data_IF_660455695666
#
_entry.id   IF_660455695666
#
_cell.length_a   1.000
_cell.length_b   1.000
_cell.length_c   1.000
_cell.angle_alpha   90.00
_cell.angle_beta   90.00
_cell.angle_gamma   90.00
#
_symmetry.space_group_name_H-M   'P 1'
#
loop_
_entity.id
_entity.type
_entity.pdbx_description
1 polymer ?
#
# COMPACT_ATOMS: atom_id res chain seq x y z
N UNK A 1 -8.17 -18.49 -9.05
CA UNK A 1 -8.41 -19.59 -7.89
C UNK A 1 -8.08 -18.78 -6.62
N UNK A 2 -9.29 -18.47 -5.75
CA UNK A 2 -9.22 -17.58 -4.24
C UNK A 2 -8.57 -18.98 -3.08
N UNK A 3 -7.32 -18.81 -2.90
CA UNK A 3 -6.91 -19.21 -1.59
C UNK A 3 -6.94 -18.35 0.07
N UNK A 4 -8.17 -18.68 0.51
CA UNK A 4 -8.70 -18.07 1.70
C UNK A 4 -8.01 -18.21 3.01
N UNK A 5 -6.76 -18.76 2.67
CA UNK A 5 -5.93 -19.83 3.88
C UNK A 5 -4.75 -19.57 3.59
N UNK A 6 -4.09 -18.91 3.26
CA UNK A 6 -2.54 -18.53 3.68
C UNK A 6 -2.45 -17.85 5.59
N UNK A 7 -2.26 -19.24 6.00
CA UNK A 7 -1.83 -19.03 7.29
C UNK A 7 -1.13 -17.80 7.65
N UNK A 8 -0.20 -17.09 7.34
CA UNK A 8 0.51 -16.19 7.26
C UNK A 8 0.19 -14.66 6.76
N UNK A 9 -1.51 -14.42 6.17
CA UNK A 9 -1.97 -12.86 6.45
C UNK A 9 -2.46 -12.79 7.34
N UNK A 10 -2.97 -13.28 8.26
CA UNK A 10 -4.09 -13.17 9.38
C UNK A 10 -3.44 -12.27 10.70
N UNK A 11 -2.09 -13.02 10.97
CA UNK A 11 -1.36 -12.32 12.31
C UNK A 11 -1.04 -10.93 11.98
N UNK A 12 -0.09 -10.66 10.90
CA UNK A 12 0.00 -9.36 10.14
C UNK A 12 -0.99 -8.48 10.08
N UNK A 13 -1.71 -8.56 9.94
CA UNK A 13 -3.67 -8.20 9.11
C UNK A 13 -3.56 -7.48 10.59
N UNK A 14 -3.96 -8.11 11.85
CA UNK A 14 -4.22 -7.60 12.98
C UNK A 14 -3.27 -6.88 13.91
N UNK A 15 -1.79 -7.44 13.66
CA UNK A 15 -0.85 -6.52 14.21
C UNK A 15 -1.10 -5.10 13.80
N UNK A 16 -1.20 -5.08 12.42
CA UNK A 16 -1.62 -3.64 11.68
C UNK A 16 -2.65 -2.95 12.77
N UNK A 17 -3.67 -3.47 12.65
CA UNK A 17 -4.89 -3.06 12.86
C UNK A 17 -4.56 -2.54 14.64
N UNK A 18 -3.72 -3.13 15.14
CA UNK A 18 -3.37 -2.36 16.62
C UNK A 18 -2.57 -1.67 16.74
N UNK A 19 -1.92 -1.53 15.87
CA UNK A 19 -1.14 -0.12 15.86
C UNK A 19 -1.80 1.26 16.28
N UNK A 20 -1.07 1.74 17.50
CA UNK A 20 -1.41 3.12 18.30
C UNK A 20 -0.80 3.99 17.54
N UNK A 21 0.93 4.31 17.56
CA UNK A 21 1.24 4.99 17.16
C UNK A 21 2.26 5.22 15.54
N UNK A 22 2.75 6.65 15.59
CA UNK A 22 3.49 6.18 14.44
C UNK A 22 4.83 5.42 14.71
N UNK A 23 5.61 5.00 15.64
CA UNK A 23 7.00 4.45 15.89
C UNK A 23 6.51 2.87 15.77
N UNK A 24 5.04 2.64 15.92
CA UNK A 24 4.99 0.99 16.02
C UNK A 24 4.35 0.58 14.42
N UNK A 25 4.20 1.79 14.02
CA UNK A 25 3.60 1.60 12.45
C UNK A 25 5.27 1.94 11.60
N UNK A 26 5.92 2.49 11.91
CA UNK A 26 7.31 2.34 11.27
C UNK A 26 8.14 1.43 11.70
N UNK A 27 7.90 0.73 12.72
CA UNK A 27 8.23 -0.62 12.97
C UNK A 27 8.10 -1.78 12.36
N UNK A 28 6.95 -1.34 12.60
CA UNK A 28 5.34 -3.12 11.53
C UNK A 28 6.17 -2.71 9.89
N UNK A 29 6.19 -1.37 9.68
CA UNK A 29 6.78 -1.57 8.09
C UNK A 29 8.01 -1.93 8.11
N UNK A 30 9.04 -1.69 8.71
CA UNK A 30 10.46 -2.22 8.81
C UNK A 30 10.83 -3.63 8.64
N UNK A 31 10.08 -4.01 9.71
CA UNK A 31 9.94 -5.33 9.39
C UNK A 31 9.40 -6.38 8.72
N UNK A 32 8.49 -5.71 7.62
CA UNK A 32 7.74 -6.19 6.80
C UNK A 32 8.91 -5.82 5.07
N UNK A 33 9.14 -4.69 4.93
CA UNK A 33 10.14 -4.50 4.09
C UNK A 33 11.80 -5.28 4.37
N UNK A 34 12.12 -5.66 5.53
CA UNK A 34 13.38 -6.85 6.13
C UNK A 34 12.63 -7.93 5.83
N UNK A 35 11.49 -8.22 5.66
CA UNK A 35 11.32 -9.39 5.54
C UNK A 35 10.93 -9.92 3.88
N UNK A 36 10.89 -9.21 3.32
CA UNK A 36 10.84 -9.49 1.60
C UNK A 36 12.22 -9.37 0.83
N UNK A 37 12.96 -8.83 2.31
CA UNK A 37 14.58 -8.73 1.54
C UNK A 37 14.81 -10.37 1.80
N UNK A 38 14.68 -10.75 3.04
CA UNK A 38 15.12 -12.32 3.14
C UNK A 38 14.42 -13.14 1.97
N UNK A 39 12.86 -13.16 2.02
CA UNK A 39 12.47 -14.19 1.04
C UNK A 39 13.36 -13.90 -0.19
N UNK A 40 13.82 -12.51 -0.75
CA UNK A 40 14.13 -12.73 -2.12
C UNK A 40 15.52 -12.82 -2.06
N UNK A 41 16.52 -13.12 -1.07
CA UNK A 41 17.73 -13.63 -1.14
C UNK A 41 18.98 -12.28 -1.00
N UNK A 42 18.33 -11.28 -0.69
CA UNK A 42 19.32 -10.30 -0.45
C UNK A 42 18.61 -8.85 0.76
N UNK A 43 19.38 -8.04 0.88
CA UNK A 43 19.43 -7.23 1.86
C UNK A 43 19.28 -5.91 1.49
N UNK A 44 18.04 -5.61 1.89
CA UNK A 44 17.38 -4.20 1.37
C UNK A 44 18.47 -2.83 1.84
N UNK A 45 19.23 -2.18 1.04
CA UNK A 45 19.63 -0.62 1.71
C UNK A 45 19.08 0.37 2.30
N UNK A 46 19.83 0.43 3.31
CA UNK A 46 18.84 1.33 4.20
C UNK A 46 18.48 2.60 3.46
N UNK A 47 18.93 3.19 3.07
CA UNK A 47 18.63 4.28 1.73
C UNK A 47 17.16 3.91 1.25
N UNK A 48 17.46 2.74 0.96
CA UNK A 48 15.99 2.29 -0.06
C UNK A 48 15.01 1.86 1.26
N UNK A 49 15.09 1.15 1.81
CA UNK A 49 14.34 0.88 3.32
C UNK A 49 13.61 1.84 3.83
N UNK A 50 14.33 2.83 4.25
CA UNK A 50 13.63 4.50 4.58
C UNK A 50 12.49 4.68 3.44
N UNK A 51 12.98 5.11 2.44
CA UNK A 51 12.00 5.00 1.22
C UNK A 51 11.05 4.72 1.04
N UNK A 52 10.91 3.36 1.22
CA UNK A 52 9.78 1.90 1.51
C UNK A 52 9.34 2.28 2.52
N UNK A 53 9.41 2.83 3.35
CA UNK A 53 8.32 2.93 5.15
C UNK A 53 7.96 4.13 4.82
N UNK A 54 9.17 5.21 4.18
CA UNK A 54 7.99 6.60 4.25
C UNK A 54 6.78 6.08 3.20
N UNK A 55 7.22 5.77 2.36
CA UNK A 55 5.57 5.26 1.38
C UNK A 55 4.40 4.71 1.60
N UNK A 56 4.93 3.55 2.36
CA UNK A 56 3.99 2.94 2.87
C UNK A 56 2.99 3.01 4.27
N UNK A 57 4.12 3.90 4.82
CA UNK A 57 3.35 4.55 5.66
C UNK A 57 2.25 5.95 5.34
N UNK A 58 2.64 6.89 4.35
CA UNK A 58 1.69 7.86 3.77
C UNK A 58 0.72 7.04 3.67
N UNK A 59 0.62 5.83 2.23
CA UNK A 59 -0.54 4.54 1.54
C UNK A 59 -1.49 3.87 3.12
N UNK A 60 -0.76 3.97 4.05
CA UNK A 60 -1.26 3.27 5.66
C UNK A 60 -2.11 4.50 6.13
N UNK A 61 -1.41 5.79 6.34
CA UNK A 61 -2.38 6.44 7.12
C UNK A 61 -3.59 6.74 5.87
N UNK A 62 -3.66 6.87 4.65
CA UNK A 62 -4.77 7.27 3.69
C UNK A 62 -5.85 6.58 3.88
N UNK A 63 -5.38 5.27 4.33
CA UNK A 63 -6.26 3.83 3.62
C UNK A 63 -6.72 3.02 4.94
N UNK A 64 -6.05 2.68 5.99
CA UNK A 64 -6.72 2.63 7.57
C UNK A 64 -7.21 3.18 8.18
N UNK A 65 -8.43 2.94 8.51
CA UNK A 65 -9.24 4.24 9.23
C UNK A 65 -8.77 4.29 10.95
N UNK A 66 -8.70 2.73 11.38
CA UNK A 66 -7.58 3.01 12.75
C UNK A 66 -6.29 4.05 12.96
N UNK A 67 -5.39 3.73 12.21
CA UNK A 67 -4.18 4.56 12.05
C UNK A 67 -4.67 5.98 11.93
N UNK A 68 -5.47 6.29 11.14
CA UNK A 68 -6.21 8.13 10.83
C UNK A 68 -6.08 8.49 12.03
N UNK A 69 -7.56 7.77 13.15
CA UNK A 69 -7.93 7.67 14.15
C UNK A 69 -7.13 8.11 15.69
N UNK A 70 -5.73 7.29 15.50
CA UNK A 70 -5.07 7.01 16.10
C UNK A 70 -3.57 7.93 16.48
N UNK A 71 -3.24 8.15 15.15
CA UNK A 71 -2.45 9.44 14.79
C UNK A 71 -2.90 10.75 14.84
N UNK A 72 -4.27 11.13 15.26
CA UNK A 72 -4.57 12.59 15.05
C UNK A 72 -4.42 13.10 13.49
N UNK A 73 -5.94 12.92 13.45
CA UNK A 73 -5.91 13.95 12.07
C UNK A 73 -5.40 15.23 11.86
N UNK A 74 -4.56 15.54 11.47
CA UNK A 74 -4.47 17.15 11.72
C UNK A 74 -5.71 18.30 11.22
N UNK A 75 -6.05 17.30 10.66
CA UNK A 75 -7.40 17.93 9.75
C UNK A 75 -9.00 18.29 10.39
N UNK A 76 -8.95 17.48 11.25
CA UNK A 76 -9.87 17.04 12.33
C UNK A 76 -11.03 16.47 11.55
N UNK A 77 -11.92 16.48 11.97
CA UNK A 77 -13.62 15.95 11.83
C UNK A 77 -14.26 16.97 10.62
N UNK A 78 -13.40 17.52 10.09
CA UNK A 78 -15.02 19.12 9.79
C UNK A 78 -14.06 19.02 7.93
N UNK A 79 -13.32 18.33 8.18
CA UNK A 79 -12.60 17.82 6.35
C UNK A 79 -14.10 17.13 5.38
N UNK A 80 -14.50 17.53 5.06
CA UNK A 80 -15.68 17.32 3.91
C UNK A 80 -14.73 16.55 3.19
N UNK A 81 -14.78 15.48 3.26
CA UNK A 81 -13.58 14.37 2.20
C UNK A 81 -14.24 13.12 2.11
N UNK A 82 -13.39 12.04 1.00
CA UNK A 82 -14.03 11.18 1.48
C UNK A 82 -13.36 10.14 2.47
N UNK A 83 -13.92 9.24 3.04
CA UNK A 83 -13.54 8.75 4.66
C UNK A 83 -12.35 7.61 4.03
N UNK A 84 -11.88 7.13 5.11
CA UNK A 84 -10.51 6.45 5.11
C UNK A 84 -10.54 4.77 4.28
N UNK A 85 -12.01 4.38 4.34
CA UNK A 85 -12.55 3.34 3.97
C UNK A 85 -13.22 3.44 2.43
N UNK A 86 -13.89 4.65 2.11
CA UNK A 86 -14.01 5.07 0.70
C UNK A 86 -12.52 4.95 0.14
N UNK A 87 -12.02 5.92 0.65
CA UNK A 87 -10.46 6.31 -0.06
C UNK A 87 -9.66 4.64 -0.38
N UNK A 88 -9.89 3.65 0.98
CA UNK A 88 -9.05 2.68 0.78
C UNK A 88 -10.27 1.56 -0.38
N UNK A 89 -11.57 1.57 -0.88
CA UNK A 89 -12.18 0.99 -1.71
C UNK A 89 -11.82 1.55 -3.11
N UNK A 90 -11.57 2.87 -3.60
CA UNK A 90 -11.05 3.21 -4.39
C UNK A 90 -9.52 2.86 -4.84
N UNK A 91 -8.32 3.08 -3.76
CA UNK A 91 -7.15 2.27 -4.38
C UNK A 91 -7.01 1.50 -4.55
N UNK A 92 -8.10 0.19 -3.84
CA UNK A 92 -7.56 -1.21 -3.77
C UNK A 92 -8.66 -1.83 -4.99
N UNK A 93 -9.97 -0.95 -5.32
CA UNK A 93 -11.00 -1.54 -6.04
C UNK A 93 -11.93 -2.72 -5.62
N UNK A 94 -12.06 -2.20 -3.92
CA UNK A 94 -12.70 -3.39 -3.20
C UNK A 94 -14.01 -2.54 -2.94
N UNK A 95 -15.60 -3.97 -3.10
CA UNK A 95 -16.57 -4.00 -2.30
C UNK A 95 -16.47 -3.72 -1.09
N UNK A 96 -16.76 -2.44 -0.34
CA UNK A 96 -16.85 -3.02 0.77
C UNK A 96 -18.32 -2.51 1.24
N UNK A 97 -19.31 -2.76 0.28
CA UNK A 97 -21.06 -2.55 0.40
C UNK A 97 -20.99 -3.51 1.33
N UNK A 98 -22.15 -2.97 2.41
CA UNK A 98 -22.80 -4.45 3.34
C UNK A 98 -21.86 -5.17 4.20
N UNK A 99 -20.41 -4.93 4.25
CA UNK A 99 -19.57 -5.37 5.34
C UNK A 99 -19.89 -4.66 6.62
N UNK A 100 -19.41 -5.10 7.93
CA UNK A 100 -19.86 -4.53 9.08
C UNK A 100 -18.23 -3.70 9.11
N UNK A 101 -17.75 -2.16 9.87
CA UNK A 101 -17.03 -1.53 10.38
C UNK A 101 -15.91 -2.57 10.21
N UNK A 102 -15.73 -3.78 11.51
CA UNK A 102 -14.51 -4.38 11.10
C UNK A 102 -14.05 -5.22 10.06
N UNK A 103 -15.04 -5.43 9.51
CA UNK A 103 -14.67 -6.40 8.46
C UNK A 103 -14.19 -5.94 7.33
N UNK A 104 -14.53 -4.63 6.90
CA UNK A 104 -14.03 -3.27 6.22
C UNK A 104 -12.39 -2.97 6.56
N UNK A 105 -12.56 -3.10 8.29
CA UNK A 105 -11.03 -2.56 8.29
C UNK A 105 -10.37 -3.93 8.32
N UNK A 106 -10.45 -5.09 8.66
CA UNK A 106 -9.49 -6.05 8.28
C UNK A 106 -9.53 -6.54 6.93
N UNK A 107 -10.27 -6.36 5.95
CA UNK A 107 -10.15 -6.67 4.50
C UNK A 107 -9.33 -5.76 3.77
N UNK A 108 -9.19 -4.32 4.19
CA UNK A 108 -8.63 -3.02 4.00
C UNK A 108 -7.24 -3.11 4.35
N UNK A 109 -6.72 -3.82 5.57
CA UNK A 109 -5.76 -4.30 6.49
C UNK A 109 -5.19 -5.34 5.51
N UNK A 110 -5.51 -6.25 5.00
CA UNK A 110 -5.12 -7.31 3.89
C UNK A 110 -4.60 -6.95 2.50
N UNK A 111 -5.54 -6.24 2.62
CA UNK A 111 -4.92 -5.80 0.68
C UNK A 111 -3.46 -4.77 1.02
N UNK A 112 -3.59 -3.70 1.79
CA UNK A 112 -2.73 -3.01 2.35
C UNK A 112 -1.35 -3.86 2.15
N UNK A 113 -1.51 -4.98 3.08
CA UNK A 113 -0.16 -6.02 3.49
C UNK A 113 0.48 -6.56 2.03
N UNK A 114 -0.83 -7.08 1.07
CA UNK A 114 -0.39 -7.67 -0.09
C UNK A 114 -0.03 -6.69 -0.88
N UNK A 115 0.06 -5.27 -0.67
CA UNK A 115 0.57 -4.13 -2.20
C UNK A 115 1.40 -3.81 -1.42
N UNK A 116 1.86 -3.71 0.15
CA UNK A 116 3.36 -3.40 0.78
C UNK A 116 4.69 -4.79 0.67
N UNK A 117 3.48 -5.53 0.47
CA UNK A 117 4.70 -6.67 0.26
C UNK A 117 4.86 -6.70 -1.17
N UNK A 118 4.48 -6.62 -2.05
CA UNK A 118 4.67 -6.62 -3.72
C UNK A 118 5.63 -5.21 -4.02
N UNK A 119 5.28 -4.02 -3.01
CA UNK A 119 6.01 -3.43 -3.77
C UNK A 119 7.39 -3.32 -2.98
N UNK A 120 7.43 -4.24 -1.84
CA UNK A 120 9.23 -4.62 -1.01
C UNK A 120 9.88 -5.09 -1.71
N UNK A 121 9.05 -6.54 -2.31
CA UNK A 121 9.41 -7.80 -3.44
C UNK A 121 10.43 -6.82 -4.29
N UNK A 122 9.42 -6.12 -5.38
CA UNK A 122 9.46 -5.36 -6.05
C UNK A 122 10.81 -4.42 -6.43
N UNK A 123 11.14 -3.79 -5.28
CA UNK A 123 12.21 -2.83 -4.91
C UNK A 123 13.45 -3.18 -4.04
N UNK A 124 13.13 -4.92 -3.57
CA UNK A 124 14.74 -5.32 -3.26
C UNK A 124 14.85 -5.96 -4.30
N UNK A 125 13.99 -6.59 -5.73
CA UNK A 125 14.56 -6.80 -6.61
C UNK A 125 14.92 -6.22 -7.94
N UNK A 126 15.30 -4.60 -7.52
CA UNK A 126 15.39 -3.65 -8.48
C UNK A 126 17.55 -3.48 -8.09
N UNK A 127 18.33 -4.61 -8.36
CA UNK A 127 19.81 -3.95 -8.32
C UNK A 127 20.55 -2.78 -8.57
N UNK A 128 20.91 -1.56 -8.36
CA UNK A 128 22.08 -0.44 -8.65
C UNK A 128 21.09 0.72 -9.06
N UNK A 129 19.50 0.53 -8.99
CA UNK A 129 18.55 1.59 -9.07
C UNK A 129 19.14 2.47 -7.91
N UNK A 130 18.60 4.10 -8.17
CA UNK A 130 18.82 4.82 -7.14
C UNK A 130 17.61 4.47 -6.03
N UNK A 131 17.69 5.22 -4.59
CA UNK A 131 16.50 4.03 -3.60
C UNK A 131 15.20 4.85 -4.45
N UNK A 132 15.12 6.60 -4.37
CA UNK A 132 13.88 6.81 -5.11
C UNK A 132 13.36 6.30 -6.48
N UNK A 133 13.96 5.63 -7.61
CA UNK A 133 13.90 5.10 -8.57
C UNK A 133 13.38 4.17 -8.47
N UNK A 134 14.33 3.24 -7.28
CA UNK A 134 13.38 1.95 -7.20
C UNK A 134 12.32 1.63 -6.12
N UNK A 135 11.68 2.59 -5.53
CA UNK A 135 10.84 2.73 -4.44
C UNK A 135 9.87 3.10 -6.00
N UNK A 136 10.17 4.30 -6.06
CA UNK A 136 8.57 4.41 -7.79
C UNK A 136 8.57 3.24 -8.64
N UNK A 137 9.34 2.71 -9.24
CA UNK A 137 8.84 1.46 -10.23
C UNK A 137 8.18 0.32 -9.51
N UNK A 138 8.55 0.63 -8.34
CA UNK A 138 8.05 -0.63 -7.72
C UNK A 138 6.40 -0.55 -6.89
N UNK A 139 6.11 0.72 -6.52
CA UNK A 139 5.13 1.42 -6.49
C UNK A 139 4.04 1.76 -7.63
N UNK A 140 4.67 1.92 -9.17
CA UNK A 140 3.73 1.88 -9.81
C UNK A 140 3.78 0.39 -10.98
N UNK A 141 4.81 -0.37 -10.27
CA UNK A 141 4.21 -1.90 -10.60
C UNK A 141 3.21 -2.51 -9.96
N UNK A 142 3.38 -2.20 -8.79
CA UNK A 142 2.37 -3.15 -7.43
C UNK A 142 0.97 -2.13 -7.47
N UNK A 143 0.75 -1.27 -8.20
CA UNK A 143 -0.27 -0.45 -8.46
C UNK A 143 -0.88 -0.89 -9.30
N UNK A 144 -0.55 -0.86 -10.31
CA UNK A 144 -1.28 -1.37 -11.35
C UNK A 144 -1.86 -3.08 -11.44
N UNK A 145 -1.44 -3.71 -10.15
CA UNK A 145 -2.45 -4.83 -10.00
C UNK A 145 -3.03 -4.59 -8.75
N UNK A 146 -2.60 -4.29 -7.67
CA UNK A 146 -3.32 -4.56 -6.46
C UNK A 146 -3.53 -3.12 -5.72
N UNK A 147 -3.37 -1.90 -6.45
CA UNK A 147 -3.78 -0.60 -6.18
C UNK A 147 -3.99 0.45 -7.49
N UNK A 148 -5.03 0.37 -8.23
CA UNK A 148 -4.66 0.87 -9.61
C UNK A 148 -5.34 2.72 -9.20
N UNK A 149 -6.45 2.60 -7.91
CA UNK A 149 -6.17 3.88 -7.51
C UNK A 149 -5.15 4.88 -7.21
N UNK A 150 -3.69 4.65 -6.55
CA UNK A 150 -2.86 5.07 -6.81
C UNK A 150 -2.30 5.39 -8.00
N UNK A 151 -2.99 4.80 -9.39
CA UNK A 151 -1.86 5.62 -10.15
C UNK A 151 -2.60 6.97 -10.34
N UNK A 152 -1.95 8.00 -11.45
CA UNK A 152 -2.57 9.29 -11.71
C UNK A 152 -3.47 8.69 -12.78
N UNK A 153 -4.83 9.40 -12.66
CA UNK A 153 -5.67 8.95 -13.88
C UNK A 153 -5.05 8.70 -15.14
N UNK A 154 -4.79 8.02 -16.17
CA UNK A 154 -4.58 8.03 -17.53
C UNK A 154 -5.13 9.10 -18.32
N UNK A 155 -4.52 9.94 -19.01
CA UNK A 155 -5.18 10.94 -19.86
C UNK A 155 -6.19 10.40 -20.49
N UNK A 156 -7.19 10.18 -21.37
CA UNK A 156 -7.92 9.73 -22.29
C UNK A 156 -7.19 9.79 -23.23
N UNK A 157 -6.59 8.60 -24.05
CA UNK A 157 -5.85 8.12 -24.93
C UNK A 157 -7.17 8.18 -25.92
N UNK A 158 -6.79 9.26 -26.73
CA UNK A 158 -8.67 9.31 -27.92
C UNK A 158 -8.05 8.22 -28.59
N UNK A 159 -9.39 7.38 -28.81
CA UNK A 159 -9.31 6.29 -29.26
C UNK A 159 -9.50 6.76 -30.47
N UNK A 160 -8.22 6.66 -31.47
CA UNK A 160 -8.33 6.74 -33.13
C UNK A 160 -7.15 8.00 -33.19
N UNK A 161 -6.46 8.56 -32.45
CA UNK A 161 -4.96 8.98 -32.73
C UNK A 161 -3.93 8.05 -33.34
N UNK A 162 -4.45 7.39 -34.72
CA UNK A 162 -3.36 7.01 -35.31
C UNK A 162 -2.20 7.74 -35.82
N UNK A 163 -0.88 7.06 -35.37
CA UNK A 163 0.10 8.00 -36.02
C UNK A 163 -0.06 8.35 -37.65
N UNK A 164 0.35 9.27 -38.28
CA UNK A 164 0.00 9.54 -39.69
C UNK A 164 1.58 8.61 -40.68
N UNK A 165 1.49 7.50 -41.27
CA UNK A 165 2.45 6.82 -41.55
C UNK A 165 3.33 7.91 -42.21
N UNK A 166 4.46 7.94 -42.53
CA UNK A 166 5.47 8.83 -43.34
C UNK A 166 5.95 7.78 -44.57
#
# INVERSE_FOLDING_TARGET
MYDPARPGDELPAAQLLDVTNEAELESFLGQLVDSAGRRAGVRVPAATRGALVAVLRRTAERTLSTLTTALGNPLGPATVGPSAAETAARVYGLELEGMSAEDRDYEIARQFLRFARAVAARAARAPGSAPAAAVGAAVAGASRELAPGLLPPQPDMPIGARPPHF
#
